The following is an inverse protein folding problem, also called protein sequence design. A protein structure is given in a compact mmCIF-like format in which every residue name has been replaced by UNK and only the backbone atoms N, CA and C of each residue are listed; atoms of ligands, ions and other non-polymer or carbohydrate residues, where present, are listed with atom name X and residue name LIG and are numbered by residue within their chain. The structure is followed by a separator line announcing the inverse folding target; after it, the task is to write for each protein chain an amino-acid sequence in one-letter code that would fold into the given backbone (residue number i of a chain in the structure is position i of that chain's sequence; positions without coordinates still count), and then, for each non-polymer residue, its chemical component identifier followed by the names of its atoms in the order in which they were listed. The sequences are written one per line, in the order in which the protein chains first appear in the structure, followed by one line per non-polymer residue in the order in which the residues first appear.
data_IF_374449710756
#
_entry.id   IF_374449710756
#
_cell.length_a   1.000
_cell.length_b   1.000
_cell.length_c   1.000
_cell.angle_alpha   90.00
_cell.angle_beta   90.00
_cell.angle_gamma   90.00
#
_symmetry.space_group_name_H-M   'P 1'
#
loop_
_entity.id
_entity.type
_entity.pdbx_description
1 polymer ?
#
# COMPACT_ATOMS: atom_id res chain seq x y z
N UNK A 1 -11.09 9.62 9.46
CA UNK A 1 -10.30 8.59 10.92
C UNK A 1 -8.89 9.41 10.74
N UNK A 2 -8.35 9.33 12.20
CA UNK A 2 -7.11 10.39 12.19
C UNK A 2 -5.73 9.87 11.95
N UNK A 3 -4.78 10.05 11.96
CA UNK A 3 -3.65 8.96 12.04
C UNK A 3 -3.26 8.69 13.77
N UNK A 4 -3.54 10.12 14.24
CA UNK A 4 -3.21 9.56 16.15
C UNK A 4 -4.15 8.30 16.30
N UNK A 5 -5.42 8.24 15.83
CA UNK A 5 -6.48 7.01 16.45
C UNK A 5 -6.03 5.85 15.82
N UNK A 6 -5.13 5.93 14.41
CA UNK A 6 -4.60 4.73 13.77
C UNK A 6 -3.53 4.11 14.79
N UNK A 7 -2.78 5.08 15.25
CA UNK A 7 -1.16 5.02 15.52
C UNK A 7 -1.41 4.27 17.73
N UNK A 8 -2.46 4.91 17.58
CA UNK A 8 -3.12 4.06 19.64
C UNK A 8 -3.56 2.92 19.47
N UNK A 9 -4.23 2.51 18.33
CA UNK A 9 -4.39 0.96 17.90
C UNK A 9 -3.33 0.25 18.00
N UNK A 10 -2.29 0.68 16.34
CA UNK A 10 -1.28 0.35 16.94
C UNK A 10 0.03 -0.01 17.44
N UNK A 11 -0.58 1.14 18.30
CA UNK A 11 0.35 0.79 20.14
C UNK A 11 -0.39 0.20 21.29
N UNK A 12 -1.52 -0.07 21.02
CA UNK A 12 -2.18 -1.17 22.02
C UNK A 12 -1.86 -2.67 21.34
N UNK A 13 -1.78 -3.00 20.04
CA UNK A 13 -1.50 -4.56 19.61
C UNK A 13 0.06 -4.43 19.58
N UNK A 14 0.85 -3.80 19.13
CA UNK A 14 2.20 -3.62 19.17
C UNK A 14 2.59 -4.37 21.01
N UNK A 15 1.87 -3.45 21.56
CA UNK A 15 2.34 -3.81 23.41
C UNK A 15 1.62 -5.24 23.61
N UNK A 16 0.67 -5.67 23.01
CA UNK A 16 0.20 -7.13 23.54
C UNK A 16 1.30 -8.41 22.80
N UNK A 17 1.75 -7.94 21.75
CA UNK A 17 3.21 -8.91 20.94
C UNK A 17 4.27 -8.98 21.80
N UNK A 18 4.49 -10.00 22.39
CA UNK A 18 5.99 -10.18 23.51
C UNK A 18 7.19 -10.00 22.16
N UNK A 19 6.80 -10.40 20.80
CA UNK A 19 7.77 -9.69 20.13
C UNK A 19 7.93 -9.67 18.88
N UNK A 20 7.30 -8.30 18.79
CA UNK A 20 6.77 -7.66 18.00
C UNK A 20 7.99 -7.74 16.32
N UNK A 21 8.73 -8.35 15.39
CA UNK A 21 8.97 -8.06 14.69
C UNK A 21 9.23 -7.21 13.56
N UNK A 22 7.66 -6.49 13.16
CA UNK A 22 7.79 -5.53 11.88
C UNK A 22 6.31 -5.33 11.78
N UNK A 23 5.97 -3.89 10.89
CA UNK A 23 4.58 -3.91 9.80
C UNK A 23 4.20 -3.95 8.65
N UNK A 24 3.48 -4.81 8.56
CA UNK A 24 2.63 -4.89 6.90
C UNK A 24 1.82 -3.52 6.65
N UNK A 25 1.95 -3.00 5.64
CA UNK A 25 0.83 -1.67 5.40
C UNK A 25 0.48 -2.02 3.90
N UNK A 26 -0.65 -2.56 3.32
CA UNK A 26 -1.55 -2.58 2.51
C UNK A 26 -2.43 -1.27 1.86
N UNK A 27 -1.72 -0.77 0.98
CA UNK A 27 -2.58 0.94 0.67
C UNK A 27 -2.80 0.66 -0.95
N UNK A 28 -3.21 1.60 -1.55
CA UNK A 28 -2.81 2.29 -2.75
C UNK A 28 -2.31 3.68 -3.01
N UNK A 29 -1.49 3.60 -3.97
CA UNK A 29 -0.76 4.92 -4.35
C UNK A 29 -1.08 5.49 -4.75
N UNK A 30 -2.38 5.29 -6.37
CA UNK A 30 -3.59 6.28 -6.72
C UNK A 30 -4.28 6.82 -5.88
N UNK A 31 -4.86 5.94 -5.42
CA UNK A 31 -6.23 6.73 -4.35
C UNK A 31 -5.74 8.01 -3.50
N UNK A 32 -6.96 9.11 -3.47
CA UNK A 32 -6.51 10.09 -2.45
C UNK A 32 -6.32 9.50 -0.73
N UNK A 33 -7.26 8.76 -0.86
CA UNK A 33 -7.15 8.92 0.68
C UNK A 33 -5.85 7.64 1.19
N UNK A 34 -5.94 6.87 0.53
CA UNK A 34 -4.01 5.84 0.53
C UNK A 34 -3.21 6.62 0.18
N UNK A 35 -2.99 6.98 -0.98
CA UNK A 35 -1.51 7.83 -0.63
C UNK A 35 -1.16 8.67 0.54
N UNK A 36 -2.42 10.23 0.90
CA UNK A 36 -2.37 10.73 1.55
C UNK A 36 -2.52 10.54 3.19
N UNK A 37 -3.22 9.50 3.72
CA UNK A 37 -3.22 8.80 4.48
C UNK A 37 -2.11 7.63 5.49
N UNK A 38 -1.74 7.07 4.05
CA UNK A 38 -0.86 5.74 4.20
C UNK A 38 0.95 6.35 4.37
N UNK A 39 1.00 7.51 3.65
CA UNK A 39 2.37 8.28 3.53
C UNK A 39 2.56 8.65 4.61
N UNK A 40 1.40 9.38 5.44
CA UNK A 40 1.57 10.15 7.02
C UNK A 40 1.50 9.02 8.00
N UNK A 41 0.81 8.16 7.71
CA UNK A 41 1.13 6.92 8.73
C UNK A 41 2.10 5.98 8.74
N UNK A 42 2.77 6.02 7.21
CA UNK A 42 4.43 5.65 7.35
C UNK A 42 5.15 6.15 8.19
N UNK A 43 5.49 7.61 8.01
CA UNK A 43 6.09 8.50 8.97
C UNK A 43 5.93 8.19 10.07
N UNK A 44 5.18 8.20 10.81
CA UNK A 44 5.02 8.21 12.00
C UNK A 44 5.16 6.97 12.75
N UNK A 45 4.72 5.72 11.84
CA UNK A 45 5.10 4.20 12.21
C UNK A 45 6.42 4.62 12.54
N UNK A 46 7.51 4.77 11.24
CA UNK A 46 8.45 5.26 11.14
C UNK A 46 9.32 6.20 12.63
N UNK A 47 8.61 6.86 12.87
CA UNK A 47 9.70 7.78 13.99
C UNK A 47 9.30 7.19 15.45
N UNK A 48 8.18 5.99 15.79
CA UNK A 48 7.65 5.57 17.09
C UNK A 48 8.62 4.47 17.16
N UNK A 49 8.40 3.58 15.70
CA UNK A 49 9.34 2.38 15.71
C UNK A 49 10.40 1.88 14.57
N UNK A 50 11.66 2.75 14.97
CA UNK A 50 12.60 2.61 13.92
C UNK A 50 13.42 1.81 13.77
N UNK A 51 13.28 1.04 14.69
CA UNK A 51 14.43 -0.72 14.67
C UNK A 51 13.11 -1.37 14.38
N UNK A 52 11.78 -1.62 13.97
CA UNK A 52 11.08 -2.39 13.34
C UNK A 52 10.92 -2.61 11.78
N UNK A 53 10.59 -3.22 11.01
CA UNK A 53 10.96 -3.65 10.18
C UNK A 53 9.56 -3.26 9.70
N UNK A 54 9.81 -2.36 8.66
CA UNK A 54 7.99 -1.23 8.10
C UNK A 54 8.24 -2.08 5.89
N UNK A 55 7.31 -3.22 6.00
CA UNK A 55 7.10 -3.52 4.64
C UNK A 55 5.80 -3.10 4.25
N UNK A 56 5.69 -2.34 2.84
CA UNK A 56 4.81 -1.78 2.14
C UNK A 56 4.22 -2.95 0.96
N UNK A 57 2.90 -3.14 1.18
CA UNK A 57 1.88 -3.92 -0.52
C UNK A 57 1.03 -2.42 -1.16
N UNK A 58 2.00 -2.26 -2.25
CA UNK A 58 1.61 -0.52 -2.52
C UNK A 58 1.10 -1.47 -4.34
N UNK A 59 -0.72 -1.04 -4.15
CA UNK A 59 -0.89 -0.92 -5.49
C UNK A 59 -0.40 0.26 -6.37
N UNK A 60 0.00 0.22 -7.34
CA UNK A 60 0.61 1.25 -8.48
C UNK A 60 -0.30 1.62 -9.05
N UNK A 61 -0.36 2.91 -9.75
CA UNK A 61 -1.22 3.44 -10.65
C UNK A 61 -1.00 2.68 -12.01
N UNK A 62 -1.73 2.32 -12.70
CA UNK A 62 -1.87 1.62 -14.45
C UNK A 62 -1.63 2.53 -15.13
N UNK A 63 -0.54 2.72 -16.18
CA UNK A 63 -0.17 3.09 -17.37
C UNK A 63 -1.39 3.17 -18.54
N UNK A 64 -2.03 2.88 -18.46
CA UNK A 64 -3.08 3.05 -19.02
C UNK A 64 -3.81 4.26 -18.69
N UNK A 65 -3.76 5.32 -19.26
CA UNK A 65 -4.13 6.40 -18.62
C UNK A 65 -5.60 6.12 -19.02
N UNK A 66 -6.43 6.30 -18.19
CA UNK A 66 -8.26 6.61 -18.20
C UNK A 66 -8.32 7.74 -18.00
N UNK A 67 -8.96 8.83 -19.01
CA UNK A 67 -9.11 10.08 -18.37
C UNK A 67 -9.48 10.84 -17.53
N UNK A 68 -10.30 9.90 -16.66
CA UNK A 68 -11.21 9.75 -15.24
C UNK A 68 -10.13 9.63 -14.42
N UNK A 69 -8.98 9.60 -14.51
CA UNK A 69 -7.33 9.33 -13.37
C UNK A 69 -6.36 9.95 -13.38
N UNK A 70 -6.37 11.73 -13.73
CA UNK A 70 -5.43 12.82 -14.09
C UNK A 70 -4.61 12.81 -12.87
N UNK A 71 -5.41 13.06 -11.70
CA UNK A 71 -4.37 12.77 -10.40
C UNK A 71 -3.60 11.87 -9.94
N UNK A 72 -3.98 10.50 -10.15
CA UNK A 72 -3.25 9.70 -10.01
C UNK A 72 -1.44 9.84 -10.23
N UNK A 73 -0.93 10.15 -11.11
CA UNK A 73 0.22 9.83 -11.38
C UNK A 73 0.44 10.70 -10.27
N UNK A 74 0.46 12.20 -10.26
CA UNK A 74 1.01 12.97 -8.73
C UNK A 74 0.62 12.53 -7.78
N UNK A 75 -0.20 12.01 -6.52
CA UNK A 75 -0.27 11.28 -6.15
C UNK A 75 0.78 10.06 -5.61
N UNK A 76 0.40 9.11 -6.48
CA UNK A 76 1.56 7.79 -7.08
C UNK A 76 3.01 8.88 -6.51
N UNK A 77 3.37 9.81 -7.29
CA UNK A 77 4.75 10.17 -7.21
C UNK A 77 4.97 10.98 -5.99
N UNK A 78 4.37 11.33 -5.20
CA UNK A 78 4.23 12.05 -3.96
C UNK A 78 4.55 11.30 -2.94
N UNK A 79 3.65 10.16 -2.88
CA UNK A 79 3.78 8.81 -2.10
C UNK A 79 4.62 7.96 -2.40
N UNK A 80 5.56 7.66 -3.63
CA UNK A 80 6.67 7.32 -3.41
C UNK A 80 7.92 7.64 -2.41
N UNK A 81 7.97 9.03 -2.52
CA UNK A 81 8.77 9.91 -1.79
C UNK A 81 8.78 8.89 -0.35
N UNK A 82 7.41 9.18 0.29
CA UNK A 82 7.70 8.31 1.54
C UNK A 82 7.99 7.44 1.77
N UNK A 83 7.58 6.29 0.74
CA UNK A 83 7.94 4.99 0.55
C UNK A 83 9.38 5.15 0.98
N UNK A 84 10.40 5.51 -0.21
CA UNK A 84 11.93 5.34 -0.75
C UNK A 84 12.40 5.63 0.75
N UNK A 85 11.53 6.99 1.89
CA UNK A 85 12.37 7.36 2.65
C UNK A 85 12.54 6.64 4.30
N UNK A 86 10.83 5.87 4.39
CA UNK A 86 10.42 5.30 5.32
C UNK A 86 10.02 3.75 5.44
N UNK A 87 10.19 3.38 4.40
CA UNK A 87 9.52 1.87 3.95
C UNK A 87 11.00 0.82 3.85
N UNK A 88 11.06 -0.03 4.43
CA UNK A 88 12.26 -1.10 4.19
C UNK A 88 12.04 -1.57 3.25
N UNK A 89 10.97 -2.13 2.90
CA UNK A 89 10.94 -3.48 1.31
C UNK A 89 9.65 -2.60 0.91
N UNK A 90 9.11 -2.80 -0.08
CA UNK A 90 7.97 -2.14 -1.16
C UNK A 90 8.03 -3.35 -2.22
N UNK A 91 6.48 -3.75 -1.75
CA UNK A 91 6.20 -4.94 -2.96
C UNK A 91 5.52 -3.44 -3.59
N UNK A 92 5.78 -3.78 -5.31
CA UNK A 92 4.70 -3.05 -6.34
C UNK A 92 3.88 -3.96 -6.81
N UNK A 93 2.62 -4.09 -6.52
CA UNK A 93 1.99 -4.67 -7.42
C UNK A 93 0.38 -4.19 -8.15
N UNK A 94 0.66 -4.35 -9.40
CA UNK A 94 0.08 -3.84 -10.94
C UNK A 94 -1.29 -4.56 -11.21
N UNK A 95 -2.40 -3.71 -10.91
CA UNK A 95 -3.70 -4.62 -11.57
C UNK A 95 -3.33 -4.39 -13.00
N UNK A 96 -3.15 -3.93 -13.94
CA UNK A 96 -2.89 -4.77 -15.20
C UNK A 96 -1.88 -6.11 -15.34
N UNK A 97 -1.12 -6.20 -14.73
CA UNK A 97 -0.09 -6.77 -13.99
C UNK A 97 -0.98 -8.16 -13.86
N UNK A 98 -1.82 -7.96 -13.07
CA UNK A 98 -2.64 -9.31 -11.99
C UNK A 98 -3.38 -9.38 -13.01
N UNK A 99 -4.27 -8.61 -13.94
CA UNK A 99 -5.18 -9.03 -15.07
C UNK A 99 -4.73 -9.46 -16.01
N UNK A 100 -3.52 -9.73 -16.35
CA UNK A 100 -2.71 -10.12 -17.68
C UNK A 100 -2.47 -11.54 -17.36
N UNK A 101 -1.96 -12.20 -16.04
CA UNK A 101 -1.91 -13.11 -15.49
C UNK A 101 -3.33 -14.11 -15.32
N UNK A 102 -4.60 -13.54 -15.21
CA UNK A 102 -5.82 -14.05 -14.66
C UNK A 102 -5.98 -14.66 -15.83
N UNK A 103 -5.87 -13.46 -17.02
CA UNK A 103 -6.68 -13.67 -18.49
C UNK A 103 -5.46 -14.98 -19.05
N UNK A 104 -4.29 -14.64 -19.43
CA UNK A 104 -3.77 -15.21 -20.14
C UNK A 104 -2.89 -16.63 -19.24
N UNK A 105 -2.87 -16.45 -18.27
CA UNK A 105 -2.26 -17.65 -17.36
C UNK A 105 -3.38 -18.71 -16.71
N UNK A 106 -4.31 -17.78 -15.88
CA UNK A 106 -5.10 -18.23 -15.34
C UNK A 106 -6.47 -18.80 -15.83
N UNK A 107 -6.20 -18.05 -17.30
CA UNK A 107 -7.34 -18.30 -18.19
C UNK A 107 -9.36 -18.16 -17.64
N UNK A 108 -8.97 -17.11 -16.96
CA UNK A 108 -10.51 -16.90 -16.54
C UNK A 108 -10.71 -15.66 -17.35
N UNK A 109 -11.99 -16.00 -18.32
CA UNK A 109 -12.69 -14.48 -19.09
C UNK A 109 -13.16 -13.67 -18.76
N UNK A 110 -13.37 -13.35 -17.73
CA UNK A 110 -13.84 -12.22 -17.16
C UNK A 110 -13.42 -11.76 -15.99
N UNK A 111 -12.16 -11.54 -15.51
CA UNK A 111 -11.39 -11.39 -14.17
C UNK A 111 -12.27 -10.23 -13.40
N UNK A 112 -12.47 -10.66 -12.42
CA UNK A 112 -12.86 -9.54 -11.24
C UNK A 112 -11.92 -9.04 -9.90
N UNK A 113 -11.92 -8.03 -9.14
CA UNK A 113 -11.54 -7.94 -8.35
C UNK A 113 -11.38 -8.52 -7.15
N UNK A 114 -12.42 -10.02 -7.20
CA UNK A 114 -11.89 -10.98 -6.62
C UNK A 114 -11.12 -12.04 -7.28
N UNK A 115 -10.73 -12.30 -8.04
CA UNK A 115 -9.58 -13.01 -8.58
C UNK A 115 -8.20 -12.11 -8.77
N UNK A 116 -8.26 -10.93 -8.48
CA UNK A 116 -6.68 -10.30 -8.37
C UNK A 116 -6.73 -10.15 -6.48
N UNK A 117 -7.62 -10.17 -5.89
CA UNK A 117 -7.19 -10.71 -4.72
C UNK A 117 -6.62 -12.01 -4.18
N UNK A 118 -7.07 -13.20 -4.61
CA UNK A 118 -6.82 -14.56 -4.81
C UNK A 118 -5.68 -14.62 -5.07
N UNK A 119 -4.44 -13.50 -5.79
CA UNK A 119 -3.25 -13.97 -6.15
C UNK A 119 -2.61 -13.86 -5.32
#
# INVERSE_FOLDING_TARGET
MDVEMAMDIIRREAEISDELQGFQLIYSLGGSTGSRFGSSLITKMREEYPNRILSSFSMFPTTKISYAFVAEPYNALLSAQHLIENVDETFCIENEALRNISLHTLKITRPTYYDFNHI
#
